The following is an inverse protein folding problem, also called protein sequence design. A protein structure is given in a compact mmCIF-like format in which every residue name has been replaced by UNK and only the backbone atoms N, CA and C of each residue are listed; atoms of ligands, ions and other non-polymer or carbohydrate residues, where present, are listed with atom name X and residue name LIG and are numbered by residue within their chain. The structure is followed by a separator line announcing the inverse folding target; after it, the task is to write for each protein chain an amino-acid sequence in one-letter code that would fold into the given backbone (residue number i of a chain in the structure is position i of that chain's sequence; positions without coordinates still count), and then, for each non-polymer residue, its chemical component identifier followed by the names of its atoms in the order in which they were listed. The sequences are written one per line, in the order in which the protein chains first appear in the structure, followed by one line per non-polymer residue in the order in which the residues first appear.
data_IF_255770895868
#
_entry.id   IF_255770895868
#
_cell.length_a   1.000
_cell.length_b   1.000
_cell.length_c   1.000
_cell.angle_alpha   90.00
_cell.angle_beta   90.00
_cell.angle_gamma   90.00
#
_symmetry.space_group_name_H-M   'P 1'
#
loop_
_entity.id
_entity.type
_entity.pdbx_description
1 polymer ?
#
# COMPACT_ATOMS: atom_id res chain seq x y z
N UNK A 1 -45.25 14.86 -13.53
CA UNK A 1 -44.56 14.04 -12.26
C UNK A 1 -43.69 14.81 -11.71
N UNK A 2 -43.76 15.15 -10.53
CA UNK A 2 -42.49 15.82 -9.76
C UNK A 2 -41.91 14.47 -8.91
N UNK A 3 -40.99 14.31 -9.03
CA UNK A 3 -40.24 13.74 -8.67
C UNK A 3 -39.16 14.69 -7.25
N UNK A 4 -39.30 14.66 -5.95
CA UNK A 4 -38.86 15.08 -4.90
C UNK A 4 -37.47 14.66 -4.68
N UNK A 5 -37.40 15.62 -4.16
CA UNK A 5 -35.81 16.01 -3.13
C UNK A 5 -35.12 15.04 -2.65
N UNK A 6 -33.92 14.67 -2.41
CA UNK A 6 -33.02 13.80 -2.02
C UNK A 6 -31.85 14.72 -1.46
N UNK A 7 -32.40 15.69 -0.43
CA UNK A 7 -31.44 16.52 0.28
C UNK A 7 -30.84 15.86 1.48
N UNK A 8 -29.55 15.45 1.04
CA UNK A 8 -28.58 15.09 1.68
C UNK A 8 -28.00 16.00 2.51
N UNK A 9 -28.88 15.86 4.24
CA UNK A 9 -28.26 16.68 5.25
C UNK A 9 -26.76 15.97 5.74
N UNK A 10 -25.77 16.81 5.55
CA UNK A 10 -24.12 16.72 6.28
C UNK A 10 -24.61 16.76 7.57
N UNK A 11 -25.36 16.72 8.54
CA UNK A 11 -25.23 16.94 10.28
C UNK A 11 -23.98 16.31 10.50
N UNK A 12 -23.58 16.76 11.22
CA UNK A 12 -21.80 16.69 12.04
C UNK A 12 -22.24 15.60 12.68
N UNK A 13 -21.43 14.78 12.86
CA UNK A 13 -21.13 14.08 14.12
C UNK A 13 -19.72 13.73 14.61
N UNK A 14 -19.48 14.62 15.22
CA UNK A 14 -17.87 14.28 16.15
C UNK A 14 -18.07 12.63 17.23
N UNK A 15 -17.99 12.04 16.77
CA UNK A 15 -17.77 10.62 17.21
C UNK A 15 -16.39 10.07 17.11
N UNK A 16 -15.44 9.37 18.29
CA UNK A 16 -14.13 9.25 17.85
C UNK A 16 -13.72 8.34 16.87
N UNK A 17 -12.66 8.77 16.68
CA UNK A 17 -12.13 8.56 15.18
C UNK A 17 -11.73 6.86 14.77
N UNK A 18 -12.72 5.79 15.27
CA UNK A 18 -12.68 4.48 15.08
C UNK A 18 -11.68 3.78 13.41
N UNK A 19 -11.27 3.21 13.36
CA UNK A 19 -10.33 2.45 12.37
C UNK A 19 -11.16 2.51 10.98
N UNK A 20 -12.45 2.28 10.64
CA UNK A 20 -12.88 3.05 9.80
C UNK A 20 -12.61 4.19 8.98
N UNK A 21 -12.70 4.64 9.15
CA UNK A 21 -12.19 6.46 8.90
C UNK A 21 -10.74 6.05 8.20
N UNK A 22 -9.88 5.57 8.72
CA UNK A 22 -8.34 4.98 7.69
C UNK A 22 -7.98 4.22 6.77
N UNK A 23 -9.46 2.96 6.86
CA UNK A 23 -9.80 2.49 6.00
C UNK A 23 -10.29 3.11 4.49
N UNK A 24 -11.22 3.97 5.03
CA UNK A 24 -11.61 4.51 3.67
C UNK A 24 -10.47 5.39 2.74
N UNK A 25 -9.78 6.22 3.86
CA UNK A 25 -8.31 7.49 3.68
C UNK A 25 -7.16 6.16 2.94
N UNK A 26 -7.43 5.02 2.71
CA UNK A 26 -6.15 4.04 2.30
C UNK A 26 -6.79 3.87 0.98
N UNK A 27 -7.82 4.02 0.70
CA UNK A 27 -8.25 3.26 -1.10
C UNK A 27 -8.59 4.62 -1.64
N UNK A 28 -8.79 5.48 -0.97
CA UNK A 28 -8.53 7.11 -1.70
C UNK A 28 -7.11 7.59 -1.85
N UNK A 29 -6.15 7.46 -0.83
CA UNK A 29 -4.74 7.47 -1.47
C UNK A 29 -4.05 6.60 -2.05
N UNK A 30 -4.62 5.01 -1.80
CA UNK A 30 -3.97 4.16 -2.95
C UNK A 30 -4.21 4.44 -4.15
N UNK A 31 -5.78 4.52 -4.49
CA UNK A 31 -6.16 5.40 -6.13
C UNK A 31 -5.29 6.56 -7.08
N UNK A 32 -5.23 7.26 -5.89
CA UNK A 32 -4.54 8.49 -5.85
C UNK A 32 -2.83 8.59 -6.41
N UNK A 33 -2.58 7.45 -5.65
CA UNK A 33 -1.39 7.32 -5.79
C UNK A 33 -1.09 5.52 -7.27
N UNK A 34 -2.01 4.80 -7.25
CA UNK A 34 -1.81 3.42 -8.42
C UNK A 34 -1.24 3.70 -9.39
N UNK A 35 -0.92 5.10 -10.17
CA UNK A 35 -0.62 5.05 -11.15
C UNK A 35 1.24 5.71 -11.55
N UNK A 36 1.28 6.35 -10.12
CA UNK A 36 2.90 6.16 -9.60
C UNK A 36 3.35 5.11 -8.71
N UNK A 37 2.87 4.39 -8.07
CA UNK A 37 3.06 3.02 -7.66
C UNK A 37 3.44 2.51 -9.05
N UNK A 38 2.65 2.08 -9.99
CA UNK A 38 2.73 1.04 -11.09
C UNK A 38 3.53 1.64 -11.85
N UNK A 39 4.28 3.08 -12.06
CA UNK A 39 5.60 3.57 -12.93
C UNK A 39 6.87 3.03 -11.98
N UNK A 40 6.50 2.92 -10.81
CA UNK A 40 7.86 2.63 -9.68
C UNK A 40 7.71 1.17 -10.25
N UNK A 41 6.62 0.58 -10.03
CA UNK A 41 7.23 -0.99 -10.55
C UNK A 41 7.83 -1.46 -11.62
N UNK A 42 7.05 -0.97 -12.64
CA UNK A 42 7.65 -0.73 -14.08
C UNK A 42 9.30 -1.07 -14.26
N UNK A 43 9.46 0.40 -13.66
CA UNK A 43 11.03 0.95 -13.68
C UNK A 43 12.20 -0.46 -12.82
N UNK A 44 11.61 -0.69 -12.07
CA UNK A 44 12.09 -2.00 -11.11
C UNK A 44 12.00 -3.00 -11.48
N UNK A 45 11.13 -3.71 -12.04
CA UNK A 45 11.07 -5.06 -12.96
C UNK A 45 11.45 -5.18 -14.32
N UNK A 46 12.03 -4.22 -14.48
CA UNK A 46 12.79 -4.35 -16.16
C UNK A 46 11.90 -4.05 -17.31
N UNK A 47 10.48 -3.07 -17.36
CA UNK A 47 9.74 -2.86 -17.97
C UNK A 47 8.80 -3.97 -18.15
N UNK A 48 8.99 -4.96 -17.38
CA UNK A 48 8.07 -6.11 -17.54
C UNK A 48 6.94 -5.84 -17.14
N UNK A 49 5.20 -5.52 -17.88
CA UNK A 49 3.85 -5.24 -16.84
C UNK A 49 3.44 -6.23 -16.40
N UNK A 50 3.53 -7.58 -16.53
CA UNK A 50 3.40 -8.71 -15.53
C UNK A 50 3.87 -8.86 -13.97
N UNK A 51 5.31 -8.66 -14.37
CA UNK A 51 5.76 -8.23 -13.14
C UNK A 51 5.60 -7.29 -12.42
N UNK A 52 5.26 -6.06 -13.12
CA UNK A 52 5.00 -4.65 -12.26
C UNK A 52 3.47 -5.19 -11.95
N UNK A 53 2.72 -5.54 -12.68
CA UNK A 53 1.31 -6.11 -11.83
C UNK A 53 1.41 -6.82 -10.74
N UNK A 54 1.86 -7.86 -10.60
CA UNK A 54 2.13 -8.26 -9.65
C UNK A 54 2.33 -7.98 -8.57
N UNK A 55 3.92 -7.03 -8.49
CA UNK A 55 4.89 -6.75 -7.36
C UNK A 55 3.53 -5.42 -6.92
N UNK A 56 2.76 -4.77 -7.62
CA UNK A 56 1.46 -3.66 -7.01
C UNK A 56 0.82 -4.54 -6.63
N UNK A 57 0.18 -5.59 -7.05
CA UNK A 57 -1.04 -6.10 -6.06
C UNK A 57 -0.71 -6.76 -4.78
N UNK A 58 0.90 -7.74 -4.93
CA UNK A 58 1.66 -7.43 -3.70
C UNK A 58 1.68 -6.71 -2.66
N UNK A 59 2.03 -5.50 -3.15
CA UNK A 59 2.23 -4.31 -2.35
C UNK A 59 0.97 -3.67 -1.68
N UNK A 60 0.05 -3.83 -2.37
CA UNK A 60 -1.64 -3.60 -1.81
C UNK A 60 -2.01 -4.17 -1.36
N UNK A 61 -1.80 -6.11 -1.10
CA UNK A 61 -2.06 -6.61 0.12
C UNK A 61 -1.41 -6.42 1.51
N UNK A 62 0.07 -6.44 0.93
CA UNK A 62 0.86 -5.93 2.62
C UNK A 62 1.18 -4.88 3.24
N UNK A 63 0.47 -3.66 2.15
CA UNK A 63 0.13 -2.24 2.35
C UNK A 63 -1.34 -2.62 3.77
N UNK A 64 -2.51 -2.75 2.70
CA UNK A 64 -3.64 -3.14 3.71
C UNK A 64 -3.50 -3.54 4.71
N UNK A 65 -2.80 -5.01 5.18
CA UNK A 65 -2.57 -5.96 6.08
C UNK A 65 -1.98 -4.56 7.32
N UNK A 66 -0.44 -3.96 6.93
CA UNK A 66 -0.36 -3.07 7.74
C UNK A 66 -0.71 -2.16 8.54
N UNK A 67 -1.41 -1.34 7.29
CA UNK A 67 -2.94 -0.15 7.67
C UNK A 67 -4.07 -0.84 8.80
N UNK A 68 -4.17 -2.03 9.01
CA UNK A 68 -4.88 -2.91 9.88
C UNK A 68 -4.38 -2.54 10.78
N UNK A 69 -2.90 -3.50 11.26
CA UNK A 69 -2.28 -3.24 12.43
C UNK A 69 -1.09 -2.45 12.80
N UNK A 70 -1.22 -1.50 12.25
CA UNK A 70 -0.22 -0.15 12.27
C UNK A 70 -1.34 1.20 11.96
N UNK A 71 -2.33 1.23 11.98
CA UNK A 71 -3.04 2.37 11.59
C UNK A 71 -2.69 3.66 12.16
N UNK A 72 -2.47 3.59 14.09
CA UNK A 72 -2.15 4.86 14.93
C UNK A 72 -0.78 5.28 14.75
N UNK A 73 -0.13 4.60 14.10
CA UNK A 73 1.88 4.88 13.74
C UNK A 73 1.77 5.37 12.40
N UNK A 74 0.94 5.73 11.71
CA UNK A 74 1.33 5.83 10.31
C UNK A 74 1.07 7.90 10.23
N UNK A 75 2.20 8.48 10.51
CA UNK A 75 1.87 9.55 10.42
C UNK A 75 1.69 10.59 8.64
N UNK A 76 2.24 9.73 7.78
CA UNK A 76 2.03 9.90 6.34
C UNK A 76 1.36 9.10 5.51
N UNK A 77 0.45 8.77 5.35
CA UNK A 77 0.29 7.63 4.63
C UNK A 77 0.42 7.41 3.13
N UNK A 78 0.19 8.53 2.44
CA UNK A 78 0.99 8.94 1.14
C UNK A 78 2.58 8.76 0.99
N UNK A 79 3.50 8.89 1.96
CA UNK A 79 4.86 8.34 1.99
C UNK A 79 5.19 7.15 2.06
N UNK A 80 4.68 6.75 3.33
CA UNK A 80 4.97 5.62 3.51
C UNK A 80 4.68 4.10 2.69
N UNK A 81 3.02 4.49 2.28
CA UNK A 81 2.94 3.53 0.34
C UNK A 81 4.22 3.33 -0.01
N UNK A 82 4.56 4.77 -0.96
CA UNK A 82 5.40 4.74 -1.72
C UNK A 82 6.85 3.88 -0.98
N UNK A 83 7.09 4.02 -0.09
CA UNK A 83 8.56 3.69 0.38
C UNK A 83 7.71 2.32 0.28
N UNK A 84 6.82 1.60 1.07
CA UNK A 84 6.64 0.00 1.27
C UNK A 84 6.40 -0.53 -0.26
N UNK A 85 6.15 0.07 -1.44
CA UNK A 85 6.00 -0.52 -2.32
C UNK A 85 7.61 -0.82 -3.33
N UNK A 86 8.47 0.73 -3.10
CA UNK A 86 9.55 0.50 -3.30
C UNK A 86 10.41 -0.58 -2.65
N UNK A 87 10.24 -1.19 -1.26
CA UNK A 87 10.83 -1.83 -0.53
C UNK A 87 10.48 -3.45 -1.22
N UNK A 88 9.42 -3.85 -0.88
CA UNK A 88 8.99 -4.63 -1.87
C UNK A 88 10.07 -5.07 -3.38
N UNK A 89 9.77 -4.17 -4.31
CA UNK A 89 10.09 -4.54 -5.68
C UNK A 89 11.88 -4.90 -5.42
N UNK A 90 12.57 -3.79 -4.22
CA UNK A 90 13.82 -4.34 -4.02
C UNK A 90 13.73 -5.60 -3.46
N UNK A 91 13.01 -6.40 -2.17
CA UNK A 91 13.07 -7.36 -1.90
C UNK A 91 13.02 -8.83 -3.24
N UNK A 92 11.47 -8.00 -3.93
CA UNK A 92 11.96 -8.91 -5.48
C UNK A 92 13.21 -9.15 -5.85
N UNK A 93 13.47 -8.14 -6.59
CA UNK A 93 14.91 -8.22 -7.50
C UNK A 93 16.45 -8.61 -6.59
N UNK A 94 16.29 -8.93 -5.08
CA UNK A 94 17.28 -9.72 -4.20
C UNK A 94 16.95 -11.16 -4.40
N UNK A 95 15.39 -11.46 -4.30
CA UNK A 95 15.23 -13.16 -4.24
C UNK A 95 15.36 -13.48 -5.37
N UNK A 96 15.24 -12.59 -6.47
CA UNK A 96 15.80 -13.13 -8.17
C UNK A 96 16.72 -12.93 -8.18
N UNK A 97 17.71 -12.21 -7.55
CA UNK A 97 19.25 -12.62 -7.47
C UNK A 97 20.06 -13.42 -6.69
N UNK A 98 18.97 -13.97 -5.65
CA UNK A 98 19.41 -14.75 -4.71
C UNK A 98 19.43 -16.44 -5.52
N UNK A 99 17.93 -16.64 -5.89
CA UNK A 99 17.53 -17.63 -6.59
C UNK A 99 18.51 -17.82 -7.77
N UNK A 100 19.19 -16.81 -8.53
CA UNK A 100 19.98 -17.11 -9.51
C UNK A 100 21.44 -17.91 -8.91
N UNK A 101 22.01 -17.19 -8.07
CA UNK A 101 22.69 -17.56 -7.16
C UNK A 101 23.19 -19.05 -6.38
N UNK A 102 22.29 -19.28 -6.52
CA UNK A 102 21.65 -20.93 -6.14
C UNK A 102 21.77 -21.25 -4.20
N UNK A 103 21.26 -20.38 -3.97
CA UNK A 103 21.85 -19.91 -2.47
C UNK A 103 20.47 -20.13 -1.59
N UNK A 104 19.95 -21.31 -1.17
CA UNK A 104 18.64 -21.51 -0.53
C UNK A 104 18.86 -20.69 1.36
N UNK A 105 17.89 -20.19 1.17
CA UNK A 105 16.77 -19.97 2.25
C UNK A 105 16.84 -18.26 2.56
N UNK A 106 15.75 -17.68 2.88
CA UNK A 106 14.93 -17.33 4.06
C UNK A 106 13.83 -16.62 4.00
N UNK A 107 12.78 -17.05 4.38
CA UNK A 107 11.44 -16.57 4.45
C UNK A 107 11.33 -15.05 4.48
N UNK A 108 10.44 -14.18 4.06
CA UNK A 108 9.72 -12.79 4.44
C UNK A 108 9.97 -12.76 5.82
N UNK A 109 10.84 -13.13 6.81
CA UNK A 109 10.11 -12.18 8.19
C UNK A 109 10.25 -10.77 8.03
N UNK A 110 8.83 -10.33 7.80
CA UNK A 110 9.11 -8.72 7.49
C UNK A 110 9.50 -7.94 8.41
N UNK A 111 10.85 -7.39 8.23
CA UNK A 111 11.72 -7.07 9.55
C UNK A 111 10.55 -5.33 9.23
N UNK A 112 10.34 -5.49 10.56
CA UNK A 112 9.59 -3.72 10.97
C UNK A 112 10.69 -3.28 11.10
N UNK A 113 11.14 -2.56 10.27
CA UNK A 113 11.79 -1.34 9.95
C UNK A 113 11.31 -0.63 10.95
N UNK A 114 11.98 -1.14 12.51
CA UNK A 114 11.98 0.36 13.61
C UNK A 114 11.31 1.82 13.41
N UNK A 115 10.57 2.38 13.09
CA UNK A 115 10.20 3.77 12.89
C UNK A 115 10.98 4.16 14.38
N UNK A 116 12.10 4.37 14.40
CA UNK A 116 13.32 5.20 15.75
C UNK A 116 12.67 6.49 14.98
N UNK A 117 12.36 6.97 15.82
CA UNK A 117 11.92 8.28 16.98
C UNK A 117 11.81 9.66 15.90
#
# INVERSE_FOLDING_TARGET
MKSSDIRCNSDGTLTGTAPEDMVSEFWQQWQELKDKLYRCCLKLMNFNPTDAEDALSQAMLKAWEKVQTNAGKIKNLQAWLVQLTRNLCIDIIRQRSLEATGVDSLEWVGVTENIDT
#
